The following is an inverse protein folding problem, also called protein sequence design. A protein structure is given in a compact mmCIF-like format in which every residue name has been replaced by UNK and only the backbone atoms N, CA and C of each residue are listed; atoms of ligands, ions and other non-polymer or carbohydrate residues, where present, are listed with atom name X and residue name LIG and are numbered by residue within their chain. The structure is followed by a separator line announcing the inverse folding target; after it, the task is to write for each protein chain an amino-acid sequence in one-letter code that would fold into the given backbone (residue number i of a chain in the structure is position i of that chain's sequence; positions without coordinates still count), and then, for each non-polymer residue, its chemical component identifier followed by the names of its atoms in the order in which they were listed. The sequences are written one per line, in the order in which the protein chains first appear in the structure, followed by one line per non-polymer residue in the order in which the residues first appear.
data_IF_315122032018
#
_entry.id   IF_315122032018
#
_cell.length_a   1.000
_cell.length_b   1.000
_cell.length_c   1.000
_cell.angle_alpha   90.00
_cell.angle_beta   90.00
_cell.angle_gamma   90.00
#
_symmetry.space_group_name_H-M   'P 1'
#
loop_
_entity.id
_entity.type
_entity.pdbx_description
1 polymer ?
#
# COMPACT_ATOMS: atom_id res chain seq x y z
N UNK A 1 5.18 -16.41 2.07
CA UNK A 1 4.13 -16.25 1.21
C UNK A 1 3.01 -16.45 1.59
N UNK A 2 2.84 -17.35 2.43
CA UNK A 2 1.23 -17.66 3.07
C UNK A 2 0.69 -15.96 3.65
N UNK A 3 1.68 -15.56 4.15
CA UNK A 3 1.08 -14.01 4.78
C UNK A 3 0.68 -12.84 3.71
N UNK A 4 1.60 -13.00 2.41
CA UNK A 4 1.20 -11.95 1.46
C UNK A 4 -0.67 -12.47 1.15
N UNK A 5 -0.83 -13.72 1.04
CA UNK A 5 -2.20 -14.41 0.57
C UNK A 5 -3.32 -13.75 1.65
N UNK A 6 -2.85 -13.62 2.89
CA UNK A 6 -4.18 -13.65 4.12
C UNK A 6 -3.90 -12.03 3.78
N UNK A 7 -2.90 -11.11 3.79
CA UNK A 7 -3.30 -9.47 3.41
C UNK A 7 -4.33 -9.15 2.19
N UNK A 8 -3.77 -10.07 0.93
CA UNK A 8 -4.86 -10.01 -0.25
C UNK A 8 -6.05 -10.13 0.28
N UNK A 9 -6.04 -11.46 1.21
CA UNK A 9 -7.53 -11.70 1.50
C UNK A 9 -8.62 -10.79 2.56
N UNK A 10 -8.09 -10.37 3.61
CA UNK A 10 -7.88 -8.77 4.47
C UNK A 10 -8.54 -7.57 3.39
N UNK A 11 -7.50 -7.36 2.44
CA UNK A 11 -7.31 -6.28 1.55
C UNK A 11 -9.02 -6.20 0.85
N UNK A 12 -9.27 -7.39 -0.14
CA UNK A 12 -10.38 -7.52 -0.58
C UNK A 12 -11.51 -7.75 -0.09
N UNK A 13 -11.54 -7.96 1.34
CA UNK A 13 -12.52 -8.06 2.48
C UNK A 13 -13.11 -6.56 3.22
N UNK A 14 -12.35 -5.33 2.73
CA UNK A 14 -12.76 -4.32 3.10
C UNK A 14 -13.71 -3.42 1.77
N UNK A 15 -14.16 -2.66 2.71
CA UNK A 15 -14.89 -1.92 1.89
C UNK A 15 -13.89 -0.66 0.77
N UNK A 16 -15.27 -0.33 -0.28
CA UNK A 16 -13.56 0.34 -1.00
C UNK A 16 -13.40 1.85 -0.34
N UNK A 17 -14.33 2.20 0.87
CA UNK A 17 -13.69 3.67 1.87
C UNK A 17 -12.91 3.10 2.99
N UNK A 18 -13.10 1.94 3.46
CA UNK A 18 -11.72 1.28 4.23
C UNK A 18 -10.41 1.34 3.58
N UNK A 19 -10.32 0.68 2.02
CA UNK A 19 -9.37 0.64 1.30
C UNK A 19 -8.90 1.75 0.73
N UNK A 20 -9.61 3.16 0.85
CA UNK A 20 -9.33 4.73 0.79
C UNK A 20 -8.53 4.81 2.21
N UNK A 21 -9.18 4.53 3.09
CA UNK A 21 -8.43 4.89 4.80
C UNK A 21 -7.05 4.37 4.24
N UNK A 22 -6.68 2.99 4.44
CA UNK A 22 -5.78 2.11 4.82
C UNK A 22 -4.65 2.56 3.87
N UNK A 23 -5.14 2.64 2.14
CA UNK A 23 -4.25 3.21 1.50
C UNK A 23 -3.33 4.92 1.60
N UNK A 24 -4.57 5.74 2.38
CA UNK A 24 -4.16 7.02 2.69
C UNK A 24 -2.89 7.06 3.92
N UNK A 25 -3.48 5.65 5.09
CA UNK A 25 -2.47 6.06 5.97
C UNK A 25 -1.16 5.04 5.72
N UNK A 26 -1.21 4.77 5.09
CA UNK A 26 -0.07 3.49 4.68
C UNK A 26 0.85 4.66 3.50
N UNK A 27 0.15 5.22 2.81
CA UNK A 27 0.97 6.68 2.42
C UNK A 27 2.23 7.83 3.14
N UNK A 28 0.80 7.69 3.70
CA UNK A 28 1.40 8.74 4.96
C UNK A 28 2.53 8.57 5.67
N UNK A 29 2.42 7.30 6.22
CA UNK A 29 3.37 6.40 7.38
C UNK A 29 4.69 6.42 6.59
N UNK A 30 4.63 5.85 5.27
CA UNK A 30 5.65 5.66 4.40
C UNK A 30 6.50 6.86 4.04
N UNK A 31 5.76 7.97 3.86
CA UNK A 31 6.40 9.29 3.10
C UNK A 31 7.37 9.94 3.62
N UNK A 32 7.97 9.98 4.95
CA UNK A 32 8.74 10.48 5.66
C UNK A 32 10.66 8.99 5.53
N UNK A 33 9.83 8.58 4.86
CA UNK A 33 10.67 7.12 5.03
C UNK A 33 12.28 7.28 3.72
N UNK A 34 13.51 7.12 3.75
CA UNK A 34 14.41 7.00 2.69
C UNK A 34 13.75 6.44 1.28
N UNK A 35 13.56 6.61 0.24
CA UNK A 35 13.04 6.46 -1.38
C UNK A 35 13.23 4.68 -1.64
N UNK A 36 14.41 4.51 -1.09
CA UNK A 36 14.62 2.96 -1.32
C UNK A 36 13.88 1.61 -0.11
N UNK A 37 13.42 2.41 0.81
CA UNK A 37 12.54 1.70 1.94
C UNK A 37 11.85 2.10 1.28
N UNK A 38 10.70 3.26 0.92
CA UNK A 38 9.08 3.00 0.25
C UNK A 38 9.53 2.52 -0.91
N UNK A 39 10.60 2.32 -2.23
CA UNK A 39 10.20 1.60 -3.09
C UNK A 39 9.93 -0.20 -2.19
N UNK A 40 10.20 -0.38 -1.49
CA UNK A 40 10.45 -1.72 -0.97
C UNK A 40 9.06 -1.96 -0.34
N UNK A 41 8.70 -1.01 0.25
CA UNK A 41 7.49 -1.20 0.83
C UNK A 41 6.63 -1.09 -0.22
N UNK A 42 6.24 -0.25 -1.29
CA UNK A 42 5.31 -0.37 -2.54
C UNK A 42 5.47 -2.01 -3.18
N UNK A 43 6.54 -2.47 -3.29
CA UNK A 43 6.88 -3.46 -3.84
C UNK A 43 5.88 -4.90 -3.33
N UNK A 44 5.85 -4.95 -1.77
CA UNK A 44 5.65 -5.89 -0.56
C UNK A 44 4.18 -5.32 -1.08
N UNK A 45 3.59 -4.24 -1.28
CA UNK A 45 2.17 -3.66 -1.06
C UNK A 45 1.63 -4.33 -2.34
N UNK A 46 2.32 -4.34 -3.82
CA UNK A 46 2.05 -4.86 -5.06
C UNK A 46 1.97 -6.51 -4.96
N UNK A 47 2.75 -7.10 -4.41
CA UNK A 47 2.73 -8.53 -3.91
C UNK A 47 1.25 -9.03 -3.25
N UNK A 48 1.06 -7.94 -2.49
CA UNK A 48 -0.50 -8.51 -1.55
C UNK A 48 -1.47 -7.71 -2.74
N UNK A 49 -1.84 -6.80 -3.08
CA UNK A 49 -2.49 -6.54 -4.18
C UNK A 49 -1.73 -5.22 -4.92
N UNK A 50 -1.69 -5.47 -6.60
CA UNK A 50 -1.12 -4.90 -7.20
C UNK A 50 -2.33 -3.58 -7.01
N UNK A 51 -3.36 -3.18 -7.02
CA UNK A 51 -3.64 -2.16 -7.03
C UNK A 51 -3.67 -1.23 -5.61
N UNK A 52 -3.26 -2.41 -4.65
CA UNK A 52 -3.05 -1.65 -2.86
C UNK A 52 -1.10 -0.84 -3.31
N UNK A 53 -0.79 -1.38 -3.87
CA UNK A 53 0.86 -0.47 -4.11
C UNK A 53 0.63 0.96 -5.22
N UNK A 54 -0.07 0.39 -5.81
CA UNK A 54 0.01 1.34 -7.05
C UNK A 54 -0.57 2.26 -6.56
N UNK A 55 -1.73 2.16 -5.44
CA UNK A 55 -2.43 3.56 -5.32
C UNK A 55 -1.39 4.50 -4.21
N UNK A 56 -0.86 3.78 -3.32
CA UNK A 56 -0.32 3.82 -2.11
C UNK A 56 0.93 4.85 -2.91
N UNK A 57 1.41 4.15 -3.81
CA UNK A 57 2.39 4.54 -4.53
C UNK A 57 2.23 5.93 -5.12
N UNK A 58 1.13 6.19 -6.02
CA UNK A 58 0.23 7.64 -6.64
C UNK A 58 0.31 8.55 -5.06
N UNK A 59 0.23 8.35 -4.19
CA UNK A 59 -0.35 9.23 -3.24
C UNK A 59 1.07 9.79 -2.49
N UNK A 60 1.75 9.47 -2.37
CA UNK A 60 3.43 9.54 -2.24
C UNK A 60 4.00 10.56 -3.70
N UNK A 61 3.67 9.95 -5.02
CA UNK A 61 4.08 10.46 -6.14
C UNK A 61 3.08 11.63 -6.36
N UNK A 62 2.18 12.55 -5.73
CA UNK A 62 1.50 13.39 -5.66
C UNK A 62 1.80 14.71 -4.76
N UNK A 63 3.00 14.10 -3.46
CA UNK A 63 3.40 14.90 -2.25
C UNK A 63 4.89 15.40 -2.71
N UNK A 64 5.71 14.95 -3.57
CA UNK A 64 6.87 15.40 -3.76
C UNK A 64 6.67 16.34 -5.27
#
# INVERSE_FOLDING_TARGET
MKELIQAGEFFNKLSEAQKKDLEEAVAEDIFFLEDDLQKKIISLLNDVDHRLGTNVRRRNDFTT
#
